data_IF_905548966648
#
_entry.id   IF_905548966648
#
_cell.length_a   1.000
_cell.length_b   1.000
_cell.length_c   1.000
_cell.angle_alpha   90.00
_cell.angle_beta   90.00
_cell.angle_gamma   90.00
#
_symmetry.space_group_name_H-M   'P 1'
#
loop_
_entity.id
_entity.type
_entity.pdbx_description
1 polymer ?
#
# COMPACT_ATOMS: atom_id res chain seq x y z
N UNK A 1 1.63 -64.53 43.61
CA UNK A 1 2.85 -64.49 42.81
C UNK A 1 2.02 -63.22 41.87
N UNK A 2 2.80 -62.35 42.10
CA UNK A 2 2.45 -60.93 41.23
C UNK A 2 3.23 -60.73 40.13
N UNK A 3 2.56 -60.01 38.57
CA UNK A 3 3.01 -59.74 37.58
C UNK A 3 2.83 -58.25 37.24
N UNK A 4 3.51 -57.52 37.70
CA UNK A 4 3.82 -55.83 37.48
C UNK A 4 3.76 -55.88 35.48
N UNK A 5 2.11 -55.05 35.42
CA UNK A 5 1.81 -54.62 33.91
C UNK A 5 2.33 -52.54 33.82
N UNK A 6 2.98 -52.65 33.66
CA UNK A 6 3.22 -51.25 33.55
C UNK A 6 2.51 -50.70 32.06
N UNK A 7 1.85 -49.95 32.06
CA UNK A 7 1.01 -49.40 31.22
C UNK A 7 1.64 -48.12 30.93
N UNK A 8 2.46 -47.77 29.84
CA UNK A 8 2.92 -46.89 29.38
C UNK A 8 2.12 -45.61 28.86
N UNK A 9 2.12 -44.69 29.42
CA UNK A 9 0.99 -43.08 29.12
C UNK A 9 1.77 -42.76 27.42
N UNK A 10 1.24 -43.14 26.49
CA UNK A 10 1.42 -42.31 25.00
C UNK A 10 0.53 -41.16 25.11
N UNK A 11 1.66 -40.02 25.21
CA UNK A 11 1.19 -38.52 25.19
C UNK A 11 0.87 -38.84 23.20
N UNK A 12 0.07 -38.44 22.32
CA UNK A 12 -0.30 -37.97 21.31
C UNK A 12 -0.26 -36.06 21.17
N UNK A 13 0.77 -35.60 21.21
CA UNK A 13 1.02 -34.02 20.98
C UNK A 13 0.22 -33.99 19.05
N UNK A 14 -1.05 -33.72 18.92
CA UNK A 14 -1.16 -33.58 17.93
C UNK A 14 -0.27 -31.91 17.82
N UNK A 15 0.56 -32.23 17.05
CA UNK A 15 0.67 -30.61 16.58
C UNK A 15 0.16 -30.42 15.62
N UNK A 16 -1.06 -29.07 15.35
CA UNK A 16 -1.27 -28.74 14.43
C UNK A 16 -0.41 -27.58 13.73
N UNK A 17 0.19 -28.00 13.22
CA UNK A 17 1.01 -27.37 12.03
C UNK A 17 -0.12 -26.18 11.11
N UNK A 18 -0.41 -25.09 11.84
CA UNK A 18 -1.07 -24.76 10.87
C UNK A 18 -0.25 -24.17 9.71
N UNK A 19 -0.68 -24.44 8.77
CA UNK A 19 0.63 -24.28 8.11
C UNK A 19 0.10 -22.41 7.16
N UNK A 20 0.71 -21.64 8.14
CA UNK A 20 0.52 -20.59 7.77
C UNK A 20 0.70 -20.20 6.35
N UNK A 21 -0.28 -19.86 5.39
CA UNK A 21 0.09 -19.84 4.35
C UNK A 21 1.02 -18.64 3.89
N UNK A 22 2.25 -19.11 3.07
CA UNK A 22 3.33 -18.11 2.87
C UNK A 22 2.07 -17.44 1.75
N UNK A 23 1.78 -16.23 2.40
CA UNK A 23 1.57 -15.11 1.15
C UNK A 23 2.88 -14.60 0.82
N UNK A 24 3.14 -14.93 -0.56
CA UNK A 24 4.37 -14.32 -1.77
C UNK A 24 3.91 -12.62 -1.87
N UNK A 25 4.37 -11.96 -0.73
CA UNK A 25 4.30 -10.80 -0.54
C UNK A 25 5.21 -10.27 -1.27
N UNK A 26 5.47 -9.16 -2.22
CA UNK A 26 5.89 -8.75 -3.24
C UNK A 26 6.53 -7.14 -2.60
N UNK A 27 7.81 -6.80 -2.46
CA UNK A 27 8.27 -5.79 -2.14
C UNK A 27 7.28 -4.51 -3.36
N UNK A 28 6.59 -3.51 -2.64
CA UNK A 28 5.83 -2.62 -3.18
C UNK A 28 6.98 -1.83 -4.00
N UNK A 29 6.40 -1.90 -5.35
CA UNK A 29 7.65 -1.17 -6.09
C UNK A 29 6.61 -0.97 -7.85
N UNK A 30 6.28 0.82 -7.56
CA UNK A 30 5.15 1.56 -8.34
C UNK A 30 6.42 2.44 -9.09
N UNK A 31 5.96 2.37 -10.48
CA UNK A 31 6.64 3.26 -11.22
C UNK A 31 5.61 4.16 -12.24
N UNK A 32 4.44 4.07 -11.98
CA UNK A 32 3.62 4.32 -12.55
C UNK A 32 3.22 4.43 -14.28
N UNK A 33 3.75 3.12 -14.69
CA UNK A 33 3.80 2.72 -16.57
C UNK A 33 3.09 2.05 -16.68
N UNK A 34 1.89 1.64 -15.72
CA UNK A 34 0.98 0.79 -16.30
C UNK A 34 -0.66 1.09 -16.02
N UNK A 35 -1.29 0.52 -15.90
CA UNK A 35 -2.95 1.18 -15.40
C UNK A 35 -2.53 2.52 -14.35
N UNK A 36 -3.81 3.65 -14.17
CA UNK A 36 -4.23 4.68 -13.21
C UNK A 36 -5.36 4.46 -12.93
N UNK A 37 -5.34 4.46 -11.71
CA UNK A 37 -4.09 4.22 -10.25
C UNK A 37 -3.89 2.93 -10.73
N UNK A 38 -2.57 2.50 -10.02
CA UNK A 38 -2.25 0.90 -10.14
C UNK A 38 -3.09 0.00 -9.29
N UNK A 39 -2.87 -1.14 -9.93
CA UNK A 39 -3.68 -2.05 -8.80
C UNK A 39 -3.35 -2.38 -7.75
N UNK A 40 -4.80 -2.09 -6.90
CA UNK A 40 -4.31 -2.06 -5.51
C UNK A 40 -4.29 -0.87 -5.03
N UNK A 41 -3.95 0.13 -5.71
CA UNK A 41 -4.19 1.37 -5.26
C UNK A 41 -5.42 1.88 -5.37
N UNK A 42 -5.75 3.05 -4.66
CA UNK A 42 -6.89 3.99 -5.07
C UNK A 42 -6.78 5.67 -5.21
N UNK A 43 -7.78 6.16 -5.70
CA UNK A 43 -7.76 7.78 -5.51
C UNK A 43 -9.18 7.82 -4.82
N UNK A 44 -8.91 9.07 -4.30
CA UNK A 44 -10.01 10.03 -3.70
C UNK A 44 -9.57 11.83 -4.03
N UNK A 45 -10.83 12.49 -3.97
CA UNK A 45 -10.75 13.91 -4.14
C UNK A 45 -12.35 14.26 -3.71
N UNK A 46 -12.07 15.45 -3.03
CA UNK A 46 -12.99 16.29 -2.09
C UNK A 46 -13.95 16.95 -3.19
N UNK A 47 -13.47 17.52 -4.41
CA UNK A 47 -13.67 18.16 -5.15
C UNK A 47 -14.28 17.67 -7.01
N UNK A 48 -14.70 18.78 -8.15
CA UNK A 48 -15.06 18.33 -9.23
C UNK A 48 -13.91 18.23 -9.92
N UNK A 49 -12.56 18.36 -9.73
CA UNK A 49 -11.85 17.97 -10.59
C UNK A 49 -10.87 16.60 -10.54
N UNK A 50 -10.58 16.17 -11.83
CA UNK A 50 -9.28 14.61 -11.22
C UNK A 50 -8.64 15.24 -10.59
N UNK A 51 -8.54 13.95 -9.46
CA UNK A 51 -7.27 13.91 -8.95
C UNK A 51 -5.91 13.58 -9.09
N UNK A 52 -5.37 12.63 -8.20
CA UNK A 52 -4.36 12.55 -9.09
C UNK A 52 -4.58 11.72 -10.75
N UNK A 53 -3.28 11.81 -11.53
CA UNK A 53 -3.89 11.40 -12.64
C UNK A 53 -2.44 10.90 -13.15
N UNK A 54 -2.45 10.12 -14.06
CA UNK A 54 -1.12 9.64 -14.57
C UNK A 54 -0.25 10.63 -15.57
N UNK A 55 0.91 10.99 -15.79
CA UNK A 55 1.28 11.86 -16.58
C UNK A 55 2.74 11.38 -17.40
N UNK A 56 2.83 11.46 -18.45
CA UNK A 56 4.34 11.47 -19.33
C UNK A 56 4.66 12.68 -19.42
N UNK A 57 4.42 13.86 -19.18
CA UNK A 57 5.32 15.23 -18.72
C UNK A 57 6.10 15.19 -18.03
N UNK A 58 7.74 15.72 -18.82
CA UNK A 58 8.95 15.65 -18.02
C UNK A 58 9.11 14.90 -17.57
N UNK A 59 9.36 13.55 -18.01
CA UNK A 59 9.94 12.05 -17.27
C UNK A 59 11.53 12.21 -16.96
N UNK A 60 11.39 11.47 -15.73
CA UNK A 60 13.15 11.62 -14.70
C UNK A 60 13.90 11.08 -15.51
N UNK A 61 13.62 9.51 -16.43
CA UNK A 61 14.67 8.74 -17.26
C UNK A 61 13.66 7.82 -18.33
N UNK A 62 12.65 8.53 -18.72
CA UNK A 62 11.39 7.20 -19.64
C UNK A 62 10.67 7.10 -18.81
N UNK A 63 9.25 6.82 -19.55
CA UNK A 63 8.27 6.49 -18.18
C UNK A 63 6.44 7.26 -18.05
N UNK A 64 6.35 6.91 -16.84
CA UNK A 64 5.05 7.69 -16.58
C UNK A 64 5.54 8.26 -15.06
N UNK A 65 4.95 8.78 -14.75
CA UNK A 65 4.75 9.62 -12.79
C UNK A 65 2.87 9.47 -12.90
N UNK A 66 2.76 9.91 -11.41
CA UNK A 66 1.64 10.15 -10.64
C UNK A 66 1.82 11.63 -10.72
N UNK A 67 0.76 12.47 -11.02
CA UNK A 67 0.88 13.96 -11.45
C UNK A 67 -0.40 14.00 -10.51
N UNK A 68 -0.33 14.98 -9.40
CA UNK A 68 -1.56 16.54 -9.12
C UNK A 68 -2.02 16.97 -10.11
N UNK A 69 -3.46 17.61 -9.92
CA UNK A 69 -3.28 18.64 -10.83
C UNK A 69 -2.92 20.35 -10.96
N UNK A 70 -3.09 20.58 -12.16
CA UNK A 70 -2.98 22.12 -12.22
C UNK A 70 -3.57 22.85 -13.10
N UNK A 71 -4.26 23.87 -12.18
CA UNK A 71 -5.68 24.24 -13.09
C UNK A 71 -5.36 25.31 -11.98
N UNK A 72 -5.45 26.78 -12.38
CA UNK A 72 -5.70 28.02 -11.48
C UNK A 72 -7.02 28.55 -12.01
N UNK A 73 -7.76 28.30 -12.77
CA UNK A 73 -9.23 28.77 -13.28
C UNK A 73 -10.20 27.81 -13.16
N UNK A 74 -10.02 26.49 -12.18
CA UNK A 74 -10.85 25.73 -11.67
C UNK A 74 -11.13 25.65 -9.99
N UNK A 75 -11.82 25.73 -9.32
CA UNK A 75 -12.02 25.73 -7.89
C UNK A 75 -11.26 24.49 -7.93
N UNK A 76 -10.36 24.27 -6.87
CA UNK A 76 -9.65 23.16 -7.08
C UNK A 76 -10.42 22.20 -5.66
N UNK A 77 -10.18 21.03 -5.72
CA UNK A 77 -10.58 19.82 -4.40
C UNK A 77 -9.48 20.16 -3.36
N UNK A 78 -10.16 20.67 -2.38
CA UNK A 78 -8.86 21.22 -1.03
C UNK A 78 -7.97 19.61 -0.80
N UNK A 79 -8.30 18.48 -1.25
CA UNK A 79 -7.40 17.39 -1.22
C UNK A 79 -7.69 16.40 -2.15
N UNK A 80 -6.56 16.25 -2.75
CA UNK A 80 -6.05 14.83 -3.73
C UNK A 80 -5.60 13.75 -2.98
N UNK A 81 -5.80 12.95 -3.42
CA UNK A 81 -5.63 11.60 -2.54
C UNK A 81 -5.13 10.57 -3.45
N UNK A 82 -3.97 9.64 -3.28
CA UNK A 82 -3.39 8.69 -3.92
C UNK A 82 -2.95 7.58 -2.42
N UNK A 83 -3.51 6.53 -2.98
CA UNK A 83 -3.18 5.86 -1.54
C UNK A 83 -3.01 4.15 -2.12
N UNK A 84 -2.05 3.87 -1.16
CA UNK A 84 -1.52 2.68 -1.47
C UNK A 84 -2.60 1.54 -1.12
N UNK A 85 -1.96 0.01 -1.86
CA UNK A 85 -2.16 -1.48 -1.32
C UNK A 85 -2.38 -1.23 0.42
N UNK A 86 -2.68 -2.32 1.14
CA UNK A 86 -1.71 -2.55 2.64
C UNK A 86 -0.92 -3.32 1.98
N UNK A 87 0.00 -2.57 3.05
CA UNK A 87 1.30 -2.82 3.26
C UNK A 87 1.98 -3.44 4.50
N UNK A 88 2.78 -4.92 4.69
CA UNK A 88 3.22 -5.43 6.30
C UNK A 88 4.51 -4.90 5.89
N UNK A 89 5.31 -3.98 6.59
CA UNK A 89 6.70 -3.52 7.13
C UNK A 89 7.29 -4.64 7.99
N UNK A 90 8.63 -4.88 7.63
CA UNK A 90 9.20 -6.18 8.57
C UNK A 90 10.62 -5.52 8.76
N UNK A 91 11.06 -6.60 9.80
CA UNK A 91 12.86 -6.42 9.84
C UNK A 91 13.90 -6.44 8.47
N UNK A 92 13.05 -6.68 7.21
CA UNK A 92 13.77 -6.86 6.00
C UNK A 92 13.10 -5.55 5.29
N UNK A 93 12.44 -5.03 5.43
CA UNK A 93 11.89 -4.07 5.06
C UNK A 93 11.22 -3.09 5.63
N UNK A 94 11.25 -2.02 5.94
CA UNK A 94 10.77 -1.21 6.50
C UNK A 94 10.79 0.46 6.41
N UNK A 95 11.12 0.42 5.40
CA UNK A 95 10.39 1.97 4.92
C UNK A 95 10.47 2.02 3.72
N UNK A 96 9.21 3.50 3.36
CA UNK A 96 8.94 3.72 1.74
C UNK A 96 9.97 4.78 1.34
N UNK A 97 10.00 4.12 0.57
CA UNK A 97 10.57 5.51 -0.85
C UNK A 97 10.05 5.99 -1.91
N UNK A 98 10.64 7.30 -2.25
CA UNK A 98 9.55 7.57 -3.28
C UNK A 98 10.27 9.06 -3.90
N UNK A 99 10.32 9.13 -4.88
CA UNK A 99 11.06 10.37 -5.85
C UNK A 99 9.54 11.35 -5.74
N UNK A 100 9.76 12.92 -5.51
CA UNK A 100 8.81 13.86 -5.76
C UNK A 100 9.59 15.03 -6.85
N UNK A 101 9.08 15.47 -7.41
CA UNK A 101 9.56 17.10 -7.78
C UNK A 101 8.27 18.11 -8.51
N UNK A 102 8.34 18.88 -8.53
CA UNK A 102 7.56 19.79 -9.40
C UNK A 102 7.45 20.38 -10.69
N UNK A 103 6.83 20.53 -11.46
CA UNK A 103 6.56 20.52 -13.30
C UNK A 103 7.67 21.90 -13.61
N UNK A 104 6.85 22.64 -13.06
CA UNK A 104 8.30 24.20 -13.01
C UNK A 104 8.63 24.57 -11.55
N UNK A 105 9.16 25.83 -11.53
CA UNK A 105 9.35 26.27 -10.36
C UNK A 105 7.34 27.21 -10.14
N UNK A 106 7.45 26.68 -8.46
CA UNK A 106 6.26 27.24 -8.15
C UNK A 106 6.72 28.74 -7.27
N UNK A 107 5.91 29.27 -7.59
CA UNK A 107 5.59 30.92 -6.90
C UNK A 107 5.48 30.18 -5.24
N UNK A 108 5.84 31.08 -4.37
CA UNK A 108 5.81 30.43 -2.85
C UNK A 108 3.90 30.39 -2.43
N UNK A 109 3.29 29.03 -2.63
CA UNK A 109 2.15 28.08 -2.60
C UNK A 109 1.93 28.03 -1.02
N UNK A 110 1.07 27.82 -1.17
CA UNK A 110 0.03 27.34 0.67
C UNK A 110 0.14 25.72 0.51
N UNK A 111 -0.13 25.29 -1.21
CA UNK A 111 0.17 23.95 -1.33
C UNK A 111 1.27 23.24 -0.46
N UNK A 112 0.50 21.97 -0.11
CA UNK A 112 1.25 20.95 0.52
C UNK A 112 0.73 19.53 0.10
N UNK A 113 1.91 18.87 -0.21
CA UNK A 113 2.20 17.10 -0.30
C UNK A 113 2.43 16.66 1.36
N UNK A 114 1.71 15.72 1.35
CA UNK A 114 1.83 15.24 2.89
C UNK A 114 1.70 13.66 2.62
N UNK A 115 2.44 12.76 3.15
CA UNK A 115 2.75 11.81 3.56
C UNK A 115 1.51 10.70 4.63
N UNK A 116 0.71 10.31 4.67
CA UNK A 116 0.26 10.06 5.67
C UNK A 116 -0.29 8.59 5.80
N UNK A 117 -0.31 8.07 7.36
CA UNK A 117 -0.29 6.64 7.52
C UNK A 117 -1.98 6.44 7.65
N UNK A 118 -2.52 5.10 7.78
CA UNK A 118 -3.78 4.77 8.23
C UNK A 118 -2.78 3.17 9.08
N UNK A 119 -3.23 2.61 10.08
CA UNK A 119 -3.17 0.78 10.57
C UNK A 119 -4.72 0.25 10.24
N UNK A 120 -5.78 1.07 10.21
CA UNK A 120 -7.25 0.56 9.93
C UNK A 120 -7.69 0.28 8.88
N UNK A 121 -7.06 1.24 8.04
CA UNK A 121 -8.49 0.93 6.29
C UNK A 121 -7.71 2.55 5.55
N UNK A 122 -8.69 2.64 4.53
CA UNK A 122 -8.64 3.27 3.28
C UNK A 122 -9.31 4.81 3.30
N UNK A 123 -10.15 4.34 4.11
CA UNK A 123 -10.95 6.00 4.11
C UNK A 123 -10.25 7.04 4.55
N UNK A 124 -10.77 8.05 3.93
CA UNK A 124 -10.08 9.58 4.09
C UNK A 124 -9.85 9.87 5.75
N UNK A 125 -10.83 9.55 6.52
CA UNK A 125 -10.95 9.82 8.30
C UNK A 125 -9.69 8.59 9.03
N UNK A 126 -9.51 7.35 8.01
CA UNK A 126 -8.52 6.52 8.36
C UNK A 126 -7.41 6.89 8.77
N UNK A 127 -7.05 7.52 8.03
CA UNK A 127 -5.35 8.42 7.41
C UNK A 127 -5.21 9.67 8.95
N UNK A 128 -4.34 9.10 9.86
CA UNK A 128 -4.60 9.91 11.50
C UNK A 128 -2.85 10.33 11.61
N UNK A 129 -1.66 9.67 11.19
CA UNK A 129 -0.34 9.59 11.43
C UNK A 129 0.11 10.55 10.25
N UNK A 130 0.48 11.34 10.32
CA UNK A 130 2.00 12.21 9.51
C UNK A 130 2.64 11.57 9.48
N UNK A 131 3.51 10.93 8.50
CA UNK A 131 4.68 10.77 8.34
C UNK A 131 5.75 11.92 8.12
N UNK A 132 5.33 12.62 7.08
CA UNK A 132 6.35 13.96 6.26
C UNK A 132 4.82 14.70 5.72
N UNK A 133 5.61 16.12 5.41
CA UNK A 133 4.87 16.94 4.65
C UNK A 133 6.01 17.93 3.93
N UNK A 134 5.69 18.14 2.56
CA UNK A 134 6.41 18.74 1.54
C UNK A 134 6.09 19.73 1.00
N UNK A 135 6.43 21.64 1.10
CA UNK A 135 6.02 22.75 0.75
C UNK A 135 6.71 23.29 -0.89
N UNK A 136 5.67 23.09 -2.12
CA UNK A 136 6.05 23.56 -3.30
C UNK A 136 6.40 24.47 -3.41
N UNK A 137 7.73 25.28 -3.62
CA UNK A 137 8.17 26.51 -3.78
C UNK A 137 8.74 27.20 -2.67
N UNK A 138 9.09 26.81 -1.60
CA UNK A 138 9.69 27.31 -0.31
C UNK A 138 11.10 26.39 -0.29
N UNK A 139 11.99 26.43 -0.70
CA UNK A 139 13.61 26.62 -0.37
C UNK A 139 14.31 25.18 0.09
N UNK A 140 13.58 24.06 -0.23
CA UNK A 140 14.51 23.00 0.09
C UNK A 140 13.55 21.59 -0.28
N UNK A 141 12.41 21.70 -0.25
CA UNK A 141 11.80 20.49 0.12
C UNK A 141 11.60 20.13 -1.42
N UNK A 142 11.32 20.73 -2.33
CA UNK A 142 10.99 20.60 -3.77
C UNK A 142 12.07 20.97 -4.98
N UNK A 143 12.13 20.11 -5.77
CA UNK A 143 13.22 20.84 -6.83
C UNK A 143 12.13 20.23 -7.80
N UNK A 144 12.97 20.89 -9.50
CA UNK A 144 12.28 20.70 -10.71
C UNK A 144 12.86 19.76 -11.24
N UNK A 145 13.83 19.23 -10.18
CA UNK A 145 14.35 17.87 -10.54
C UNK A 145 13.80 16.34 -9.40
N UNK A 146 13.46 15.26 -10.20
CA UNK A 146 13.44 14.53 -8.79
C UNK A 146 14.36 14.31 -7.87
N UNK A 147 13.81 14.36 -6.75
CA UNK A 147 14.61 14.29 -5.55
C UNK A 147 14.01 13.31 -4.71
N UNK A 148 14.49 12.21 -4.46
CA UNK A 148 14.31 10.68 -3.73
C UNK A 148 14.45 11.05 -1.69
N UNK A 149 13.16 10.31 -1.51
CA UNK A 149 12.40 11.18 0.13
C UNK A 149 12.66 9.42 0.17
N UNK A 150 12.83 8.75 1.63
CA UNK A 150 12.75 7.75 2.23
C UNK A 150 12.36 7.87 4.03
N UNK A 151 11.16 7.41 4.36
CA UNK A 151 10.54 6.92 5.60
C UNK A 151 10.74 6.57 6.23
N UNK A 152 10.90 6.11 7.64
CA UNK A 152 10.85 5.01 8.34
C UNK A 152 9.53 4.34 8.68
N UNK A 153 9.19 3.39 8.74
CA UNK A 153 8.20 2.45 8.97
C UNK A 153 8.66 1.57 10.45
N UNK A 154 9.50 1.83 11.20
CA UNK A 154 9.90 0.78 12.19
C UNK A 154 8.87 0.59 13.29
N UNK A 155 8.39 1.61 13.63
CA UNK A 155 7.11 1.51 14.47
C UNK A 155 6.09 0.53 14.10
N UNK A 156 5.47 0.31 12.94
CA UNK A 156 4.76 -0.57 12.20
C UNK A 156 5.17 -2.26 11.78
N UNK A 157 6.16 -2.70 12.38
CA UNK A 157 7.00 -3.55 12.22
C UNK A 157 5.64 -4.92 12.37
N UNK A 158 4.80 -5.58 11.37
CA UNK A 158 4.01 -6.88 11.70
C UNK A 158 2.45 -6.13 11.82
N UNK A 159 2.32 -5.15 11.58
CA UNK A 159 1.08 -4.70 11.09
C UNK A 159 0.77 -4.49 9.44
N UNK A 160 -0.31 -4.32 9.55
CA UNK A 160 -0.94 -3.73 8.37
C UNK A 160 -1.03 -2.75 8.33
N UNK A 161 -0.19 -1.63 7.20
CA UNK A 161 -0.60 -0.45 6.99
C UNK A 161 -0.75 -0.05 5.60
N UNK A 162 -1.74 1.36 5.60
CA UNK A 162 -1.68 2.22 4.79
C UNK A 162 -1.15 3.18 4.17
N UNK A 163 -0.57 3.74 2.95
CA UNK A 163 -0.19 5.06 3.13
C UNK A 163 -0.60 5.96 2.17
N UNK A 164 -0.77 7.06 2.60
CA UNK A 164 -1.64 8.08 1.32
C UNK A 164 -0.46 9.35 0.95
N UNK A 165 -0.46 9.93 -0.33
CA UNK A 165 0.11 10.89 -0.75
C UNK A 165 -0.90 11.50 -0.63
N UNK A 166 -1.18 12.83 -0.10
CA UNK A 166 -2.21 13.71 -0.35
C UNK A 166 -1.45 15.21 -0.57
N UNK A 167 -1.95 15.92 -2.18
CA UNK A 167 -2.43 17.12 -1.87
C UNK A 167 -3.08 17.78 -1.92
N UNK A 168 -3.22 19.02 -0.86
CA UNK A 168 -3.52 19.64 -0.26
C UNK A 168 -3.24 21.32 -0.51
N UNK A 169 -4.07 22.29 0.35
CA UNK A 169 -4.29 23.46 0.36
C UNK A 169 -3.86 24.09 -1.20
N UNK A 170 -4.58 23.90 -2.03
CA UNK A 170 -4.19 23.91 -3.72
C UNK A 170 -4.52 25.27 -3.97
N UNK A 171 -3.78 26.96 -4.19
CA UNK A 171 -3.79 27.45 -4.60
C UNK A 171 -3.31 27.72 -6.47
N UNK A 172 -3.94 26.70 -7.32
CA UNK A 172 -3.80 26.34 -8.74
C UNK A 172 -2.09 26.26 -9.13
N UNK A 173 -1.16 26.73 -8.86
CA UNK A 173 0.06 27.36 -9.21
C UNK A 173 0.82 26.31 -9.41
N UNK A 174 1.00 25.12 -8.70
CA UNK A 174 1.74 23.99 -8.55
C UNK A 174 1.18 22.23 -9.39
N UNK A 175 2.33 21.73 -9.94
CA UNK A 175 1.95 19.98 -10.13
C UNK A 175 3.05 19.92 -9.34
N UNK A 176 2.57 18.51 -8.40
CA UNK A 176 3.76 18.01 -7.79
C UNK A 176 3.67 16.18 -8.56
N UNK A 177 4.83 16.14 -9.24
CA UNK A 177 5.04 14.52 -9.75
C UNK A 177 5.57 14.07 -8.78
N UNK A 178 4.74 12.08 -8.22
CA UNK A 178 5.32 11.56 -7.51
C UNK A 178 5.58 10.16 -8.72
N UNK A 179 7.30 9.55 -8.14
CA UNK A 179 7.71 8.34 -8.87
C UNK A 179 8.28 7.53 -8.35
N UNK A 180 8.32 6.55 -8.67
CA UNK A 180 9.62 5.21 -7.88
C UNK A 180 8.82 4.96 -6.46
N UNK A 181 7.79 4.74 -6.36
CA UNK A 181 7.11 4.24 -4.74
C UNK A 181 7.75 3.31 -4.57
N UNK A 182 9.12 2.98 -3.92
CA UNK A 182 9.22 1.50 -3.39
C UNK A 182 9.10 1.48 -1.62
N UNK A 183 8.69 0.37 -1.24
CA UNK A 183 8.23 0.07 0.14
C UNK A 183 8.04 -1.45 0.58
N UNK A 184 8.27 -2.05 1.68
CA UNK A 184 7.40 -3.26 2.42
C UNK A 184 6.38 -3.88 1.13
N UNK A 185 6.37 -4.89 1.70
CA UNK A 185 5.69 -6.38 0.89
C UNK A 185 3.82 -6.19 0.95
N UNK A 186 3.51 -6.07 -0.12
CA UNK A 186 1.97 -5.69 -0.16
C UNK A 186 1.42 -6.76 -0.05
N UNK A 187 0.36 -6.85 1.61
CA UNK A 187 -0.82 -8.02 1.57
C UNK A 187 -1.68 -7.66 0.52
N UNK A 188 -1.74 -9.03 0.03
CA UNK A 188 -2.79 -9.20 -0.98
C UNK A 188 -3.65 -9.92 -0.49
N UNK A 189 -5.18 -9.89 -1.38
CA UNK A 189 -5.74 -10.57 -0.31
C UNK A 189 -5.93 -11.75 -0.36
N UNK A 190 -6.09 -12.12 0.58
CA UNK A 190 -5.91 -14.49 0.77
C UNK A 190 -7.00 -14.53 -0.17
N UNK A 191 -6.46 -15.47 -1.53
CA UNK A 191 -7.60 -16.38 -2.18
C UNK A 191 -8.79 -16.70 -1.42
N UNK A 192 -9.67 -16.65 -1.86
CA UNK A 192 -10.98 -17.34 -1.07
C UNK A 192 -10.29 -18.57 -0.80
N UNK A 193 -10.72 -18.77 0.68
CA UNK A 193 -10.58 -20.23 1.48
C UNK A 193 -12.09 -21.36 0.66
N UNK A 194 -11.31 -21.85 -0.30
CA UNK A 194 -12.31 -22.79 -0.98
C UNK A 194 -11.86 -24.24 0.45
N UNK A 195 -12.76 -24.56 1.14
CA UNK A 195 -12.80 -25.90 1.63
C UNK A 195 -13.03 -26.62 1.11
N UNK A 196 -11.68 -27.53 0.41
CA UNK A 196 -11.95 -28.66 -0.33
C UNK A 196 -12.67 -30.04 0.53
N UNK A 197 -13.94 -30.41 -0.16
CA UNK A 197 -14.77 -31.70 0.50
C UNK A 197 -14.10 -32.21 1.25
N UNK A 198 -14.25 -32.53 2.35
CA UNK A 198 -13.83 -33.39 2.81
C UNK A 198 -14.30 -34.77 2.61
N UNK A 199 -13.70 -35.44 1.79
CA UNK A 199 -14.43 -37.09 1.27
C UNK A 199 -14.16 -37.78 2.64
N UNK A 200 -15.26 -37.92 3.42
CA UNK A 200 -15.32 -38.55 4.40
C UNK A 200 -15.22 -40.32 3.61
N UNK A 201 -14.24 -40.94 3.53
CA UNK A 201 -13.70 -42.00 3.51
C UNK A 201 -14.63 -43.04 4.76
N UNK A 202 -16.16 -43.01 4.37
CA UNK A 202 -16.66 -44.25 5.02
C UNK A 202 -17.73 -44.21 5.01
N UNK A 203 -17.91 -45.61 4.04
CA UNK A 203 -19.00 -46.25 3.70
C UNK A 203 -19.41 -45.85 2.20
N UNK A 204 -19.21 -46.94 1.75
CA UNK A 204 -20.10 -47.40 0.52
C UNK A 204 -19.73 -48.72 0.40
N UNK A 205 -20.52 -49.37 0.74
CA UNK A 205 -21.09 -50.97 0.38
C UNK A 205 -22.14 -51.11 -0.95
N UNK A 206 -20.85 -51.95 -1.89
CA UNK A 206 -21.64 -51.84 -2.86
C UNK A 206 -22.33 -53.84 -2.77
N UNK A 207 -23.47 -53.54 -2.39
CA UNK A 207 -24.41 -54.99 -2.91
C UNK A 207 -24.55 -54.55 -4.14
N UNK A 208 -23.86 -55.96 -4.92
CA UNK A 208 -24.34 -56.28 -6.28
C UNK A 208 -24.83 -57.14 -6.21
N UNK A 209 -26.31 -57.58 -6.62
CA UNK A 209 -27.77 -58.27 -7.03
C UNK A 209 -27.78 -58.29 -8.16
N UNK A 210 -26.93 -59.20 -9.34
CA UNK A 210 -27.73 -59.45 -10.35
C UNK A 210 -26.73 -61.09 -10.58
#
# INVERSE_FOLDING_TARGET
MDVNFRIVRTWIITCLLGWAAVVSATPLQEAFNGLFPPPGWLTATDGTDSGWIRSDTLNPVWGFSARTPQDSSVVPPSRCWLLTPSLSPDSRNSSISFYIRTLNTCPMSADTLFVLLSETGQSESDFSVELAYFIPGTGGDFSTNFTQYSLSLDSYLGLPVFLAFVYANWSGDCAVLLDSVNGPPVLLPSPPYNPQPTYNASGVDFAFDI
#
